data_IF_524803900113
#
_entry.id   IF_524803900113
#
_cell.length_a   1.000
_cell.length_b   1.000
_cell.length_c   1.000
_cell.angle_alpha   90.00
_cell.angle_beta   90.00
_cell.angle_gamma   90.00
#
_symmetry.space_group_name_H-M   'P 1'
#
loop_
_entity.id
_entity.type
_entity.pdbx_description
1 polymer ?
#
# COMPACT_ATOMS: atom_id res chain seq x y z
N UNK A 1 3.39 3.23 -19.26
CA UNK A 1 1.49 3.57 -19.13
C UNK A 1 2.16 5.33 -19.71
N UNK A 2 1.38 5.91 -20.34
CA UNK A 2 1.14 7.20 -21.46
C UNK A 2 -0.24 7.58 -21.23
N UNK A 3 -0.13 8.83 -21.02
CA UNK A 3 -0.79 9.98 -20.18
C UNK A 3 -0.79 11.20 -21.05
N UNK A 4 -1.78 11.30 -21.91
CA UNK A 4 -2.17 12.54 -22.94
C UNK A 4 -2.77 13.11 -22.48
N UNK A 5 -2.42 14.65 -21.36
CA UNK A 5 -3.28 15.70 -21.23
C UNK A 5 -3.71 16.68 -22.52
N UNK A 6 -4.34 17.40 -22.87
CA UNK A 6 -4.38 17.99 -23.75
C UNK A 6 -4.54 19.51 -22.78
N UNK A 7 -3.94 20.24 -22.14
CA UNK A 7 -4.10 21.45 -21.14
C UNK A 7 -3.38 22.25 -22.38
N UNK A 8 -4.91 23.29 -22.68
CA UNK A 8 -3.90 24.62 -23.32
C UNK A 8 -3.20 25.42 -22.27
N UNK A 9 -2.05 25.86 -22.25
CA UNK A 9 -1.54 26.13 -21.83
C UNK A 9 -1.82 27.68 -21.13
N UNK A 10 -1.70 27.99 -19.72
CA UNK A 10 -2.31 28.74 -18.63
C UNK A 10 -2.30 30.07 -19.38
N UNK A 11 -3.70 30.81 -19.52
CA UNK A 11 -2.92 32.15 -20.40
C UNK A 11 -2.70 32.84 -19.04
N UNK A 12 -1.30 33.81 -19.37
CA UNK A 12 -0.46 34.43 -18.61
C UNK A 12 -1.35 35.21 -17.47
N UNK A 13 -1.29 35.07 -16.28
CA UNK A 13 -2.23 35.58 -14.96
C UNK A 13 -3.15 34.34 -14.67
N UNK A 14 -3.06 33.37 -14.72
CA UNK A 14 -4.64 32.41 -13.89
C UNK A 14 -3.90 31.79 -12.77
N UNK A 15 -4.28 32.04 -11.79
CA UNK A 15 -4.05 31.32 -11.00
C UNK A 15 -4.73 29.88 -10.43
N UNK A 16 -4.37 29.44 -11.71
CA UNK A 16 -4.68 27.67 -11.53
C UNK A 16 -3.45 27.28 -10.85
N UNK A 17 -3.85 26.21 -9.49
CA UNK A 17 -2.71 25.71 -8.62
C UNK A 17 -1.64 24.67 -9.26
N UNK A 18 -2.42 24.22 -10.34
CA UNK A 18 -1.65 22.78 -11.07
C UNK A 18 -1.80 23.05 -12.63
N UNK A 19 -0.79 22.51 -13.20
CA UNK A 19 -0.28 22.57 -14.82
C UNK A 19 -0.24 20.45 -14.54
N UNK A 20 -0.84 19.76 -14.96
CA UNK A 20 -0.98 18.22 -15.61
C UNK A 20 0.01 18.48 -16.43
N UNK A 21 0.98 17.62 -16.24
CA UNK A 21 2.39 17.07 -16.96
C UNK A 21 1.84 15.63 -18.08
N UNK A 22 1.98 16.16 -19.24
CA UNK A 22 2.02 15.04 -19.92
C UNK A 22 3.55 14.26 -20.39
N UNK A 23 2.65 13.11 -20.70
CA UNK A 23 4.40 11.99 -20.86
C UNK A 23 4.41 10.90 -20.30
N UNK A 24 5.02 9.72 -20.85
CA UNK A 24 5.12 8.66 -21.07
C UNK A 24 6.13 7.99 -19.82
N UNK A 25 5.48 7.08 -18.51
CA UNK A 25 6.16 6.27 -17.61
C UNK A 25 6.45 4.86 -17.51
N UNK A 26 7.10 4.29 -17.67
CA UNK A 26 7.18 2.74 -16.94
C UNK A 26 6.99 2.70 -15.42
N UNK A 27 5.52 2.15 -15.25
CA UNK A 27 5.17 2.19 -13.44
C UNK A 27 5.71 1.29 -13.17
N UNK A 28 6.15 -0.25 -13.89
CA UNK A 28 6.25 -0.79 -12.82
C UNK A 28 7.44 -1.76 -14.19
N UNK A 29 8.47 -2.27 -13.36
CA UNK A 29 9.32 -2.78 -14.45
C UNK A 29 9.91 -4.18 -13.17
N UNK A 30 8.93 -5.07 -13.17
CA UNK A 30 9.55 -6.42 -12.67
C UNK A 30 9.89 -7.61 -12.95
N UNK A 31 11.16 -8.21 -12.01
CA UNK A 31 11.36 -9.33 -12.69
C UNK A 31 11.47 -10.52 -10.95
N UNK A 32 11.27 -11.16 -11.11
CA UNK A 32 11.18 -12.08 -9.96
C UNK A 32 11.34 -13.82 -10.23
N UNK A 33 11.07 -14.46 -9.23
CA UNK A 33 11.60 -15.42 -9.18
C UNK A 33 10.85 -16.19 -8.34
N UNK A 34 10.07 -17.46 -8.42
CA UNK A 34 9.37 -18.13 -7.42
C UNK A 34 8.96 -19.73 -7.32
N UNK A 35 8.93 -20.28 -6.44
CA UNK A 35 9.01 -21.70 -6.33
C UNK A 35 8.55 -22.39 -5.46
N UNK A 36 8.31 -23.51 -4.98
CA UNK A 36 8.04 -24.58 -4.06
C UNK A 36 9.09 -25.62 -3.70
N UNK A 37 9.99 -25.96 -2.93
CA UNK A 37 10.57 -26.65 -1.76
C UNK A 37 10.35 -27.49 -0.96
N UNK A 38 10.86 -28.76 -1.14
CA UNK A 38 9.58 -29.64 -0.21
C UNK A 38 8.61 -30.22 -0.43
N UNK A 39 7.68 -29.22 -1.20
CA UNK A 39 6.37 -29.06 -1.43
C UNK A 39 5.39 -28.81 -0.46
N UNK A 40 6.08 -28.29 0.89
CA UNK A 40 5.52 -27.41 1.73
C UNK A 40 5.88 -26.22 2.53
N UNK A 41 7.50 -25.69 1.17
CA UNK A 41 7.55 -24.66 1.26
C UNK A 41 7.27 -23.93 -0.12
N UNK A 42 6.64 -22.83 0.20
CA UNK A 42 7.13 -21.55 -0.96
C UNK A 42 8.03 -20.84 -0.79
N UNK A 43 8.65 -20.07 -1.74
CA UNK A 43 9.36 -18.74 -1.96
C UNK A 43 9.36 -17.77 -3.25
N UNK A 44 9.19 -16.63 -3.00
CA UNK A 44 9.03 -15.71 -3.66
C UNK A 44 10.75 -14.76 -3.24
N UNK A 45 11.27 -14.09 -4.98
CA UNK A 45 11.72 -12.88 -4.84
C UNK A 45 11.35 -12.29 -5.96
N UNK A 46 11.14 -10.94 -5.75
CA UNK A 46 10.72 -9.85 -6.99
C UNK A 46 11.37 -8.60 -6.79
N UNK A 47 11.76 -7.73 -7.61
CA UNK A 47 12.89 -6.87 -7.69
C UNK A 47 11.61 -5.93 -9.08
N UNK A 48 11.54 -4.76 -8.77
CA UNK A 48 10.88 -3.58 -9.51
C UNK A 48 11.77 -2.68 -9.72
N UNK A 49 12.27 -2.37 -11.21
CA UNK A 49 13.56 -1.89 -11.79
C UNK A 49 13.12 -0.63 -11.85
N UNK A 50 11.54 0.03 -11.57
CA UNK A 50 11.23 1.42 -11.78
C UNK A 50 11.08 2.27 -10.46
N UNK A 51 11.44 1.14 -9.13
CA UNK A 51 11.33 1.80 -7.92
C UNK A 51 13.02 2.75 -7.59
N UNK A 52 14.21 2.47 -8.58
CA UNK A 52 15.56 2.43 -8.29
C UNK A 52 15.86 3.70 -7.99
N UNK A 53 15.75 4.90 -8.01
CA UNK A 53 15.62 6.17 -7.79
C UNK A 53 15.19 7.30 -7.05
N UNK A 54 15.68 7.10 -5.50
CA UNK A 54 14.84 8.27 -5.12
C UNK A 54 13.64 7.97 -4.04
N UNK A 55 13.59 6.73 -4.32
CA UNK A 55 12.24 6.16 -3.61
C UNK A 55 12.44 5.79 -2.23
N UNK A 56 12.10 5.81 -0.84
CA UNK A 56 12.43 5.49 0.18
C UNK A 56 11.86 4.02 0.41
N UNK A 57 12.93 3.24 0.37
CA UNK A 57 13.40 1.84 0.10
C UNK A 57 14.13 0.94 -1.52
N UNK A 58 14.42 0.31 -1.02
CA UNK A 58 15.05 -0.68 -2.34
C UNK A 58 14.07 -1.39 -3.50
N UNK A 59 13.99 -1.68 -4.90
CA UNK A 59 12.98 -1.83 -5.28
C UNK A 59 12.71 -3.67 -5.16
N UNK A 60 13.29 -3.98 -4.30
CA UNK A 60 12.47 -5.44 -3.77
C UNK A 60 11.23 -4.83 -3.43
N UNK A 61 10.17 -5.89 -3.87
CA UNK A 61 9.05 -5.81 -3.41
C UNK A 61 8.21 -7.46 -2.54
N UNK A 62 8.30 -8.36 -2.91
CA UNK A 62 7.98 -9.54 -2.76
C UNK A 62 9.70 -10.65 -2.70
N UNK A 63 9.68 -10.74 -1.15
CA UNK A 63 10.88 -11.57 -0.79
C UNK A 63 10.71 -12.07 0.40
N UNK A 64 10.15 -13.35 0.24
CA UNK A 64 9.63 -14.01 1.51
C UNK A 64 9.77 -15.85 1.25
N UNK A 65 9.91 -16.60 2.32
CA UNK A 65 9.51 -17.67 2.29
C UNK A 65 8.22 -18.20 3.33
N UNK A 66 7.34 -19.01 2.43
CA UNK A 66 6.02 -19.29 3.30
C UNK A 66 6.15 -20.53 3.43
N UNK A 67 5.74 -21.19 4.60
CA UNK A 67 5.65 -22.72 5.02
C UNK A 67 3.78 -22.96 5.12
N UNK A 68 3.73 -24.01 4.21
CA UNK A 68 2.00 -24.13 4.11
C UNK A 68 1.80 -25.47 5.26
N UNK A 69 1.37 -25.20 6.21
CA UNK A 69 1.34 -26.10 7.36
C UNK A 69 -0.03 -27.03 7.46
N UNK A 70 -0.75 -26.56 6.51
CA UNK A 70 -1.99 -27.08 6.16
C UNK A 70 -2.48 -26.91 4.79
N UNK A 71 -3.54 -27.06 4.00
CA UNK A 71 -3.92 -26.78 2.90
C UNK A 71 -4.69 -25.45 3.13
N UNK A 72 -5.20 -24.95 4.37
CA UNK A 72 -5.86 -23.88 4.98
C UNK A 72 -4.97 -23.02 5.27
N UNK A 73 -3.72 -23.31 6.61
CA UNK A 73 -3.00 -22.48 7.30
C UNK A 73 -1.60 -22.54 6.58
N UNK A 74 -0.92 -21.09 6.86
CA UNK A 74 0.60 -21.12 6.26
C UNK A 74 0.88 -19.43 7.09
N UNK A 75 2.02 -19.84 6.89
CA UNK A 75 2.96 -19.08 7.41
C UNK A 75 3.94 -18.12 7.12
N UNK A 76 4.36 -17.04 6.79
CA UNK A 76 5.55 -16.58 6.08
C UNK A 76 6.18 -15.34 6.87
N UNK A 77 7.22 -15.51 6.12
CA UNK A 77 8.61 -14.85 6.88
C UNK A 77 9.49 -14.04 5.75
N UNK A 78 9.72 -12.78 5.53
CA UNK A 78 10.35 -12.08 5.07
C UNK A 78 9.43 -10.44 4.57
N UNK A 79 9.97 -9.95 3.60
CA UNK A 79 9.14 -9.16 2.38
C UNK A 79 7.94 -9.40 2.26
N UNK A 80 6.77 -8.35 2.40
CA UNK A 80 5.54 -9.25 1.88
C UNK A 80 4.47 -7.80 1.98
N UNK A 81 3.38 -7.68 1.34
CA UNK A 81 2.48 -7.00 1.82
C UNK A 81 1.52 -7.23 3.10
N UNK A 82 1.00 -6.27 3.52
CA UNK A 82 0.26 -6.36 4.49
C UNK A 82 -1.06 -6.70 4.10
N UNK A 83 -1.94 -7.66 4.94
CA UNK A 83 -3.14 -7.64 4.54
C UNK A 83 -4.05 -7.09 4.99
N UNK A 84 -4.22 -6.20 4.38
CA UNK A 84 -5.02 -4.46 4.13
C UNK A 84 -5.83 -4.59 3.55
N UNK A 85 -6.88 -4.34 3.10
CA UNK A 85 -7.92 -3.42 1.91
C UNK A 85 -8.19 -4.79 0.73
N UNK A 86 -8.96 -5.20 0.17
CA UNK A 86 -9.57 -5.75 -1.08
C UNK A 86 -8.45 -5.11 -2.50
N UNK A 87 -8.36 -3.97 -2.52
CA UNK A 87 -7.69 -3.63 -3.63
C UNK A 87 -5.95 -3.73 -3.23
N UNK A 88 -5.61 -3.73 -2.33
CA UNK A 88 -4.18 -3.85 -1.70
C UNK A 88 -4.08 -5.27 -1.83
N UNK A 89 -5.12 -6.29 -1.65
CA UNK A 89 -4.94 -7.68 -1.28
C UNK A 89 -4.83 -8.56 -2.81
N UNK A 90 -5.04 -7.63 -3.60
CA UNK A 90 -5.20 -8.23 -5.32
C UNK A 90 -3.98 -7.55 -5.77
N UNK A 91 -3.38 -8.77 -6.94
CA UNK A 91 -2.05 -7.62 -7.59
C UNK A 91 -2.38 -6.91 -8.63
N UNK A 92 -1.48 -6.10 -8.63
CA UNK A 92 -1.75 -5.11 -10.01
C UNK A 92 -1.83 -5.37 -11.21
N UNK A 93 -1.76 -6.52 -11.51
CA UNK A 93 -2.04 -7.17 -12.78
C UNK A 93 -4.02 -7.61 -12.97
N UNK A 94 -4.43 -7.22 -12.00
CA UNK A 94 -5.89 -7.89 -11.48
C UNK A 94 -6.69 -6.90 -10.95
N UNK A 95 -6.39 -5.59 -11.08
CA UNK A 95 -7.15 -4.22 -10.86
C UNK A 95 -8.13 -4.01 -12.02
N UNK A 96 -9.17 -3.52 -11.67
CA UNK A 96 -10.35 -3.22 -12.54
C UNK A 96 -9.64 -1.75 -14.00
N UNK A 97 -9.22 -0.73 -12.93
CA UNK A 97 -8.19 0.37 -13.17
C UNK A 97 -6.98 0.18 -13.25
N UNK A 98 -6.11 0.86 -13.68
CA UNK A 98 -5.02 1.45 -14.14
C UNK A 98 -4.12 1.27 -12.95
N UNK A 99 -4.60 1.99 -11.60
CA UNK A 99 -4.39 2.13 -10.44
C UNK A 99 -4.97 2.24 -9.62
N UNK A 100 -4.89 1.54 -7.89
CA UNK A 100 -5.49 1.58 -7.35
C UNK A 100 -6.62 2.96 -6.94
N UNK A 101 -7.69 2.97 -6.04
CA UNK A 101 -7.99 4.48 -5.55
C UNK A 101 -7.66 4.71 -4.94
N UNK A 102 -7.59 6.17 -4.95
CA UNK A 102 -6.82 7.26 -4.07
C UNK A 102 -6.31 7.13 -2.71
N UNK A 103 -7.57 6.68 -2.06
CA UNK A 103 -7.47 6.37 -0.50
C UNK A 103 -7.17 5.47 -0.19
N UNK A 104 -6.76 4.06 -0.89
CA UNK A 104 -5.69 2.90 -1.07
C UNK A 104 -3.93 3.40 -0.96
N UNK A 105 -4.18 4.37 -2.11
CA UNK A 105 -2.69 4.55 -2.25
C UNK A 105 -2.26 5.47 -0.89
N UNK A 106 -3.04 6.25 -0.44
CA UNK A 106 -2.36 7.37 0.29
C UNK A 106 -2.71 6.44 1.78
N UNK A 107 -3.46 5.86 2.15
CA UNK A 107 -3.43 5.19 3.33
C UNK A 107 -2.78 3.82 3.30
N UNK A 108 -2.36 2.98 2.70
CA UNK A 108 -1.71 1.88 2.02
C UNK A 108 -0.36 1.90 1.81
N UNK A 109 -0.34 1.95 0.02
CA UNK A 109 0.45 1.62 -0.72
C UNK A 109 1.41 2.55 -0.59
N UNK A 110 0.88 4.21 -0.35
CA UNK A 110 2.20 5.35 -0.59
C UNK A 110 2.91 4.94 1.30
N UNK A 111 2.29 4.70 2.38
CA UNK A 111 3.37 4.65 3.64
C UNK A 111 4.05 3.44 3.95
N UNK A 112 4.07 2.34 2.75
CA UNK A 112 4.87 1.43 2.51
C UNK A 112 4.23 0.33 2.54
N UNK A 113 3.70 -0.41 0.52
CA UNK A 113 3.33 -1.48 0.71
C UNK A 113 4.06 -3.30 1.31
N UNK A 114 4.97 -3.21 0.84
CA UNK A 114 6.05 -4.39 0.98
C UNK A 114 7.13 -3.98 2.53
N UNK A 115 6.26 -4.33 3.96
CA UNK A 115 7.41 -4.31 4.69
C UNK A 115 7.72 -5.75 5.17
N UNK A 116 8.60 -5.64 5.70
CA UNK A 116 9.35 -7.18 6.51
C UNK A 116 8.86 -7.37 7.89
N UNK A 117 8.75 -9.10 7.96
CA UNK A 117 7.92 -9.58 9.29
C UNK A 117 7.68 -10.94 8.91
N UNK A 118 6.78 -11.16 9.70
CA UNK A 118 6.38 -12.33 10.08
C UNK A 118 4.36 -12.15 9.74
N UNK A 119 4.22 -13.23 9.00
CA UNK A 119 2.35 -13.25 8.33
C UNK A 119 1.70 -14.44 9.21
N UNK A 120 0.88 -14.53 9.17
CA UNK A 120 -0.30 -15.75 9.14
C UNK A 120 -1.41 -15.99 7.95
N UNK A 121 -1.82 -16.91 7.52
CA UNK A 121 -2.61 -17.19 6.57
C UNK A 121 -3.38 -18.41 6.99
N UNK A 122 -4.80 -17.66 6.95
CA UNK A 122 -5.51 -19.01 7.09
C UNK A 122 -6.58 -18.91 6.32
N UNK A 123 -7.04 -19.62 4.90
CA UNK A 123 -7.82 -19.40 4.00
C UNK A 123 -8.14 -21.07 3.08
N UNK A 124 -10.14 -20.93 3.83
CA UNK A 124 -11.06 -21.50 3.49
C UNK A 124 -11.63 -20.91 2.15
N UNK A 125 -12.48 -22.21 1.43
CA UNK A 125 -13.63 -21.42 -0.07
C UNK A 125 -14.02 -20.65 0.77
N UNK A 126 -14.73 -20.49 1.81
CA UNK A 126 -15.46 -19.18 2.14
C UNK A 126 -15.15 -17.87 3.01
N UNK A 127 -13.68 -18.45 3.85
CA UNK A 127 -13.29 -17.19 4.80
C UNK A 127 -11.98 -17.15 4.77
N UNK A 128 -11.42 -15.86 5.23
CA UNK A 128 -10.38 -16.07 4.49
C UNK A 128 -9.92 -15.24 6.25
N UNK A 129 -8.86 -15.49 7.25
CA UNK A 129 -8.01 -14.11 7.82
C UNK A 129 -6.62 -14.69 7.67
N UNK A 130 -5.61 -12.99 7.70
CA UNK A 130 -4.51 -12.59 7.53
C UNK A 130 -4.07 -11.80 8.66
N UNK A 131 -3.14 -12.29 9.28
CA UNK A 131 -2.45 -11.61 10.30
C UNK A 131 -1.24 -11.53 10.06
N UNK A 132 -0.54 -10.02 10.36
CA UNK A 132 0.83 -9.82 9.75
C UNK A 132 1.25 -9.12 11.00
N UNK A 133 2.79 -9.10 11.71
CA UNK A 133 3.47 -8.24 12.42
C UNK A 133 4.70 -8.04 11.39
N UNK A 134 4.61 -6.63 11.24
CA UNK A 134 6.01 -5.87 10.28
C UNK A 134 6.68 -4.93 11.20
N UNK A 135 7.65 -5.09 10.26
CA UNK A 135 8.45 -3.50 10.64
C UNK A 135 8.85 -2.57 8.85
N UNK A 136 9.76 -2.08 8.76
CA UNK A 136 9.85 -1.39 7.70
C UNK A 136 10.29 -2.21 6.20
N UNK A 137 10.28 -1.77 5.18
CA UNK A 137 10.76 -1.78 4.14
C UNK A 137 12.03 -2.77 3.99
N UNK A 138 12.49 -3.21 3.30
CA UNK A 138 14.19 -3.74 2.96
C UNK A 138 14.81 -2.44 2.76
N UNK A 139 15.43 -2.10 3.22
CA UNK A 139 16.46 -0.94 2.46
C UNK A 139 15.71 0.48 3.11
N UNK A 140 14.90 0.37 3.90
CA UNK A 140 14.26 1.81 4.46
C UNK A 140 15.08 2.31 5.04
N UNK A 141 16.10 1.66 6.07
CA UNK A 141 17.03 2.18 6.68
C UNK A 141 18.60 2.53 6.07
N UNK A 142 18.36 2.32 4.89
CA UNK A 142 20.05 2.56 4.19
C UNK A 142 19.24 4.26 3.53
N UNK A 143 18.19 4.27 2.90
CA UNK A 143 17.69 5.64 2.59
C UNK A 143 17.41 6.45 3.05
N UNK A 144 16.97 6.72 4.80
CA UNK A 144 17.69 7.73 5.58
C UNK A 144 18.86 7.85 6.23
N UNK A 145 19.76 7.36 5.27
CA UNK A 145 21.22 7.53 5.47
C UNK A 145 22.08 8.77 5.16
N UNK A 146 21.25 9.80 6.72
CA UNK A 146 22.24 10.68 7.17
C UNK A 146 23.03 9.88 8.31
N UNK A 147 24.25 10.40 8.30
CA UNK A 147 25.50 9.58 9.14
C UNK A 147 24.93 10.63 10.12
N UNK A 148 25.41 10.02 11.30
CA UNK A 148 25.49 10.98 12.49
C UNK A 148 26.45 11.58 12.39
N UNK A 149 26.20 12.86 11.96
CA UNK A 149 27.46 14.38 12.32
C UNK A 149 27.75 14.35 13.26
N UNK A 150 28.55 15.65 13.41
CA UNK A 150 29.21 15.91 14.74
C UNK A 150 28.08 16.75 15.49
N UNK A 151 26.90 16.71 15.50
CA UNK A 151 25.86 17.57 15.97
C UNK A 151 24.83 16.17 16.50
N UNK A 152 25.20 15.57 16.53
CA UNK A 152 24.48 13.80 17.35
C UNK A 152 23.19 13.78 16.54
N UNK A 153 22.58 13.91 14.98
CA UNK A 153 21.94 13.67 14.13
C UNK A 153 22.28 11.81 14.40
N UNK A 154 21.04 11.30 15.02
CA UNK A 154 20.93 9.99 14.67
C UNK A 154 20.45 9.15 13.70
N UNK A 155 21.06 8.29 13.07
CA UNK A 155 20.35 7.46 11.76
C UNK A 155 19.99 6.27 12.43
N UNK A 156 19.30 5.11 11.80
CA UNK A 156 18.93 3.90 11.90
C UNK A 156 20.13 3.00 11.41
N UNK A 157 20.73 3.62 10.20
CA UNK A 157 22.03 2.82 9.86
C UNK A 157 22.66 2.69 10.65
N UNK A 158 22.78 3.26 11.95
CA UNK A 158 23.95 3.30 12.99
C UNK A 158 23.85 3.00 14.21
N UNK A 159 22.48 1.90 14.07
CA UNK A 159 21.61 1.30 15.64
C UNK A 159 21.00 2.04 16.10
N UNK A 160 21.08 3.67 15.67
CA UNK A 160 20.30 4.69 16.52
C UNK A 160 18.95 4.93 16.11
N UNK A 161 17.83 5.11 17.17
CA UNK A 161 16.55 4.98 16.52
C UNK A 161 15.75 4.05 16.61
N UNK A 162 14.59 4.02 16.77
CA UNK A 162 13.61 3.04 16.98
C UNK A 162 13.26 2.77 15.51
N UNK A 163 12.72 1.44 15.46
CA UNK A 163 11.70 0.67 14.57
C UNK A 163 10.48 0.70 14.13
N UNK A 164 10.11 1.69 13.29
CA UNK A 164 8.48 1.52 13.37
C UNK A 164 8.18 0.32 13.58
N UNK A 165 6.95 -0.30 13.14
CA UNK A 165 6.39 -1.58 13.18
C UNK A 165 5.02 -1.45 13.06
N UNK A 166 4.21 -2.03 12.74
CA UNK A 166 2.86 -2.67 12.13
C UNK A 166 2.14 -4.04 12.38
N UNK A 167 1.12 -3.92 13.69
CA UNK A 167 0.18 -5.28 13.64
C UNK A 167 -1.00 -4.82 13.02
N UNK A 168 -1.44 -5.87 12.08
CA UNK A 168 -2.27 -5.26 11.27
C UNK A 168 -3.00 -7.00 11.26
N UNK A 169 -3.97 -7.14 10.80
CA UNK A 169 -5.34 -8.29 10.59
C UNK A 169 -5.97 -7.59 9.58
N UNK A 170 -6.64 -8.65 9.00
CA UNK A 170 -7.49 -8.89 8.01
C UNK A 170 -8.85 -10.12 7.77
N UNK A 171 -10.04 -10.43 8.16
CA UNK A 171 -11.03 -11.30 7.90
C UNK A 171 -11.88 -10.51 6.64
N UNK A 172 -12.42 -11.97 6.01
CA UNK A 172 -12.86 -11.23 4.80
C UNK A 172 -13.56 -12.96 4.32
N UNK A 173 -14.67 -12.85 4.29
CA UNK A 173 -15.35 -14.20 3.67
C UNK A 173 -16.66 -13.65 2.72
N UNK A 174 -17.48 -15.05 2.09
CA UNK A 174 -18.14 -14.97 1.11
C UNK A 174 -19.49 -15.80 1.48
N UNK A 175 -19.93 -15.17 2.80
CA UNK A 175 -21.53 -15.35 3.13
C UNK A 175 -22.09 -15.91 2.19
N UNK A 176 -22.62 -15.05 1.04
CA UNK A 176 -23.21 -15.80 -0.18
C UNK A 176 -22.70 -16.07 -1.39
N UNK A 177 -22.87 -17.51 -1.63
CA UNK A 177 -21.88 -17.95 -2.71
C UNK A 177 -22.91 -19.26 -3.16
N UNK A 178 -23.05 -18.84 -4.47
CA UNK A 178 -23.81 -19.94 -5.67
C UNK A 178 -22.52 -20.97 -5.73
N UNK A 179 -21.99 -20.31 -6.50
CA UNK A 179 -20.67 -20.83 -7.52
C UNK A 179 -19.62 -19.73 -7.33
N UNK A 180 -18.26 -19.71 -7.51
CA UNK A 180 -17.35 -19.08 -8.02
C UNK A 180 -17.11 -17.91 -8.84
N UNK A 181 -18.83 -17.99 -9.77
CA UNK A 181 -19.19 -17.03 -10.61
C UNK A 181 -19.94 -15.83 -10.08
N UNK A 182 -20.65 -16.21 -8.98
CA UNK A 182 -22.11 -15.52 -8.05
C UNK A 182 -21.67 -15.86 -7.00
N UNK A 183 -21.49 -14.61 -5.96
CA UNK A 183 -21.19 -14.04 -4.53
C UNK A 183 -20.90 -12.75 -4.42
N UNK A 184 -21.16 -12.93 -3.01
CA UNK A 184 -21.21 -11.51 -2.56
C UNK A 184 -19.75 -11.69 -1.12
N UNK A 185 -18.66 -11.13 -1.54
CA UNK A 185 -17.49 -11.12 -0.43
C UNK A 185 -17.70 -9.64 0.15
N UNK A 186 -17.62 -10.10 1.56
CA UNK A 186 -17.32 -9.05 2.59
C UNK A 186 -16.29 -8.87 3.33
N UNK A 187 -15.58 -8.20 4.12
CA UNK A 187 -14.25 -8.03 4.67
C UNK A 187 -14.06 -6.83 5.60
N UNK A 188 -13.63 -7.10 7.06
CA UNK A 188 -13.02 -6.21 7.82
C UNK A 188 -11.56 -6.14 7.82
N UNK A 189 -11.09 -5.38 8.39
CA UNK A 189 -9.28 -5.18 8.51
C UNK A 189 -9.14 -3.93 9.30
N UNK A 190 -8.10 -3.81 10.54
CA UNK A 190 -8.03 -3.02 11.16
C UNK A 190 -6.45 -3.77 11.34
N UNK A 191 -5.71 -2.15 12.03
CA UNK A 191 -4.03 -2.01 11.87
C UNK A 191 -3.69 -1.04 13.10
N UNK A 192 -2.52 -1.30 13.19
CA UNK A 192 -1.51 -0.17 14.19
C UNK A 192 -0.45 -0.34 13.62
N UNK A 193 0.01 1.27 13.64
CA UNK A 193 1.42 1.57 12.98
C UNK A 193 2.41 2.33 13.99
N UNK A 194 3.07 2.16 14.62
CA UNK A 194 4.29 3.01 15.11
C UNK A 194 4.77 3.33 13.83
N UNK A 195 5.38 4.96 14.29
CA UNK A 195 6.09 5.39 13.25
C UNK A 195 7.41 5.29 13.66
N UNK A 196 8.18 5.22 13.04
CA UNK A 196 9.43 5.23 13.36
C UNK A 196 9.97 6.68 12.99
N UNK A 197 10.45 7.54 14.65
CA UNK A 197 11.15 8.91 14.43
C UNK A 197 12.24 8.70 14.88
N UNK A 198 12.92 9.86 14.52
CA UNK A 198 14.66 10.24 14.72
C UNK A 198 14.44 11.41 15.36
N UNK A 199 16.01 11.07 16.43
CA UNK A 199 15.28 12.14 17.92
C UNK A 199 17.66 12.33 17.70
N UNK A 200 17.55 14.26 17.94
CA UNK A 200 18.97 14.00 18.14
C UNK A 200 19.05 14.04 19.33
N UNK A 201 20.61 13.58 20.02
CA UNK A 201 20.63 13.96 21.44
C UNK A 201 20.07 14.85 22.53
N UNK A 202 19.97 16.23 21.63
CA UNK A 202 19.51 17.13 22.88
C UNK A 202 18.03 16.81 22.80
N UNK A 203 17.17 15.84 22.06
CA UNK A 203 15.75 15.26 22.45
C UNK A 203 14.77 15.54 21.53
N UNK A 204 15.58 16.56 20.50
CA UNK A 204 14.62 17.02 19.56
C UNK A 204 14.62 16.38 18.28
N UNK A 205 13.29 16.55 17.38
CA UNK A 205 13.31 15.24 16.26
C UNK A 205 14.27 16.10 14.53
N UNK A 206 14.90 15.12 14.41
CA UNK A 206 15.67 15.44 13.45
C UNK A 206 14.80 15.96 12.07
N UNK A 207 14.82 17.25 11.52
CA UNK A 207 14.19 18.38 10.54
C UNK A 207 12.81 18.51 11.02
N UNK A 208 12.81 19.23 12.39
CA UNK A 208 12.03 19.94 13.48
C UNK A 208 12.61 21.65 13.05
N UNK A 209 11.64 22.23 13.06
CA UNK A 209 11.70 23.46 12.37
C UNK A 209 12.24 23.39 10.84
N UNK A 210 12.00 22.61 10.37
CA UNK A 210 12.58 22.82 8.70
C UNK A 210 11.23 22.02 7.64
N UNK A 211 10.50 22.90 6.98
CA UNK A 211 9.80 22.78 5.56
C UNK A 211 10.24 22.17 4.87
N UNK A 212 9.81 20.60 5.14
CA UNK A 212 10.10 19.11 4.73
C UNK A 212 10.86 18.07 5.00
N UNK A 213 11.95 18.76 5.87
CA UNK A 213 12.72 18.29 6.93
C UNK A 213 12.11 16.78 7.84
N UNK A 214 13.07 15.42 7.18
CA UNK A 214 13.29 13.97 7.98
C UNK A 214 12.78 13.94 9.40
N UNK A 215 12.09 12.85 9.28
CA UNK A 215 11.05 12.39 10.55
C UNK A 215 10.22 12.45 10.36
N UNK A 216 9.01 12.68 9.32
CA UNK A 216 7.86 13.14 9.45
C UNK A 216 7.29 12.15 8.50
N UNK A 217 6.32 12.15 8.60
CA UNK A 217 5.33 11.27 7.77
C UNK A 217 4.02 12.00 7.14
N UNK A 218 3.91 11.62 6.17
CA UNK A 218 3.00 12.21 5.12
C UNK A 218 1.60 11.38 4.77
N UNK A 219 0.85 11.70 4.49
CA UNK A 219 0.05 10.87 3.75
C UNK A 219 -0.47 11.76 2.32
N UNK A 220 -0.48 10.80 1.31
CA UNK A 220 -0.75 11.72 -0.45
C UNK A 220 -0.45 10.71 -1.12
N UNK A 221 -1.90 11.18 -1.89
CA UNK A 221 -1.62 10.47 -3.40
C UNK A 221 -1.40 11.33 -4.61
N UNK A 222 -1.30 10.40 -5.47
CA UNK A 222 -0.92 11.18 -6.92
C UNK A 222 -1.90 11.05 -8.10
N UNK A 223 -2.42 11.47 -9.02
CA UNK A 223 -3.19 11.11 -9.94
C UNK A 223 -3.33 9.56 -10.25
N UNK A 224 -4.18 8.78 -10.60
CA UNK A 224 -4.46 7.75 -11.05
C UNK A 224 -3.29 6.75 -12.58
N UNK A 225 -2.80 8.13 -13.49
CA UNK A 225 -2.19 7.85 -14.97
C UNK A 225 -0.63 7.64 -14.31
N UNK A 226 -0.39 8.18 -12.91
CA UNK A 226 0.89 7.95 -12.25
C UNK A 226 2.51 8.62 -13.43
N UNK A 227 1.57 9.59 -14.29
CA UNK A 227 2.81 10.00 -15.24
C UNK A 227 2.84 11.71 -14.56
N UNK A 228 1.74 12.25 -14.53
CA UNK A 228 2.13 13.35 -13.43
C UNK A 228 1.91 12.99 -11.67
N UNK A 229 3.27 13.34 -11.53
CA UNK A 229 3.21 13.11 -9.90
C UNK A 229 3.08 14.42 -8.96
N UNK A 230 2.39 15.26 -9.41
CA UNK A 230 1.23 16.18 -8.41
C UNK A 230 0.61 15.68 -7.48
N UNK A 231 1.11 15.73 -6.22
CA UNK A 231 0.38 15.31 -5.05
C UNK A 231 -1.48 16.18 -5.19
N UNK A 232 -2.15 15.13 -5.31
CA UNK A 232 -4.23 15.50 -5.49
C UNK A 232 -4.06 15.79 -4.43
N UNK A 233 -3.82 14.74 -3.17
CA UNK A 233 -3.73 14.77 -1.74
C UNK A 233 -2.64 15.03 -0.82
N UNK A 234 -2.68 15.55 0.11
CA UNK A 234 -1.44 15.49 0.91
C UNK A 234 -1.72 16.38 2.09
N UNK A 235 -1.68 15.61 3.47
CA UNK A 235 -1.55 16.26 4.43
C UNK A 235 -0.82 17.08 5.23
N UNK A 236 0.73 17.11 3.79
CA UNK A 236 1.72 17.44 4.37
C UNK A 236 2.79 16.64 5.60
N UNK A 237 4.01 17.33 6.02
CA UNK A 237 4.69 16.64 7.01
C UNK A 237 3.72 16.43 8.47
N UNK A 238 3.13 15.59 8.97
CA UNK A 238 2.52 14.94 10.26
C UNK A 238 3.54 15.70 11.71
N UNK A 239 4.54 15.62 11.18
CA UNK A 239 5.41 16.13 12.30
C UNK A 239 6.34 17.15 12.13
N UNK A 240 5.92 18.47 12.96
CA UNK A 240 6.51 19.81 12.57
C UNK A 240 6.21 20.97 13.78
N UNK A 241 7.23 21.25 13.54
CA UNK A 241 7.11 22.52 14.65
C UNK A 241 8.39 22.15 15.93
N UNK A 242 9.11 23.34 16.38
CA UNK A 242 10.38 22.94 17.25
C UNK A 242 9.47 22.66 18.69
N UNK A 243 10.28 22.22 19.66
CA UNK A 243 10.20 21.32 20.94
C UNK A 243 9.25 22.45 21.89
N UNK A 244 9.81 23.82 21.85
CA UNK A 244 8.86 24.99 22.70
C UNK A 244 7.92 25.53 21.47
N UNK A 245 7.25 25.24 20.55
CA UNK A 245 6.39 25.42 19.38
C UNK A 245 5.48 25.29 20.76
N UNK A 246 4.16 26.11 20.83
CA UNK A 246 2.43 25.46 21.38
C UNK A 246 1.92 24.80 20.01
N UNK A 247 2.19 25.18 18.97
CA UNK A 247 1.37 24.25 17.77
C UNK A 247 2.18 23.37 17.40
N UNK A 248 3.43 22.78 17.64
CA UNK A 248 4.55 22.02 17.73
C UNK A 248 3.20 20.30 17.67
N UNK A 249 3.61 19.69 16.24
CA UNK A 249 2.28 18.62 15.77
C UNK A 249 3.66 17.21 16.05
N UNK A 250 3.43 16.34 16.09
CA UNK A 250 4.47 14.90 16.28
C UNK A 250 3.57 13.71 16.49
N UNK A 251 3.58 13.21 15.04
CA UNK A 251 2.98 11.80 15.23
C UNK A 251 3.61 10.83 15.53
N UNK A 252 3.46 9.81 16.64
CA UNK A 252 3.65 8.72 16.96
C UNK A 252 3.40 7.62 16.68
N UNK A 253 1.85 7.43 16.13
CA UNK A 253 1.42 5.85 15.85
C UNK A 253 0.04 6.82 15.11
N UNK A 254 -0.53 5.34 13.78
CA UNK A 254 -1.57 6.10 13.23
C UNK A 254 -2.29 4.39 13.66
N UNK A 255 -4.00 4.34 13.79
CA UNK A 255 -4.69 3.35 13.49
C UNK A 255 -5.60 3.52 12.16
N UNK A 256 -5.68 2.32 11.22
CA UNK A 256 -6.53 1.84 10.14
C UNK A 256 -7.37 1.12 10.70
N UNK A 257 -8.88 1.34 9.80
CA UNK A 257 -9.40 0.48 9.58
C UNK A 257 -10.45 0.51 8.72
N UNK A 258 -11.01 -0.94 7.78
CA UNK A 258 -10.99 -0.95 6.82
C UNK A 258 -12.66 -1.86 6.20
N UNK A 259 -13.57 -1.57 5.41
CA UNK A 259 -14.31 -2.35 5.43
C UNK A 259 -14.30 -2.72 4.06
N UNK A 260 -14.85 -3.47 3.31
CA UNK A 260 -14.83 -3.86 2.36
C UNK A 260 -16.49 -4.65 1.25
N UNK A 261 -16.93 -5.03 0.40
CA UNK A 261 -17.32 -5.16 -0.03
C UNK A 261 -17.53 -5.41 -1.67
N UNK A 262 -17.53 -6.83 -1.96
CA UNK A 262 -17.64 -7.11 -3.62
C UNK A 262 -19.02 -7.98 -3.56
N UNK A 263 -19.71 -8.12 -4.83
CA UNK A 263 -20.52 -8.42 -5.02
C UNK A 263 -19.94 -8.92 -6.95
N UNK A 264 -20.64 -10.52 -7.11
CA UNK A 264 -20.19 -10.79 -8.56
C UNK A 264 -21.24 -12.03 -8.70
N UNK A 265 -21.70 -11.01 -9.91
CA UNK A 265 -23.34 -12.18 -10.45
C UNK A 265 -22.73 -12.48 -11.89
N UNK A 266 -21.73 -13.09 -12.40
CA UNK A 266 -21.63 -13.51 -13.83
C UNK A 266 -20.82 -12.35 -14.29
N UNK A 267 -21.16 -11.74 -15.62
CA UNK A 267 -20.03 -10.59 -16.22
C UNK A 267 -20.25 -9.47 -15.41
N UNK A 268 -21.66 -9.25 -14.20
CA UNK A 268 -21.05 -8.31 -13.43
C UNK A 268 -20.64 -8.07 -12.19
N UNK A 269 -20.31 -7.20 -11.86
CA UNK A 269 -19.54 -7.36 -10.41
C UNK A 269 -19.86 -5.53 -9.79
N UNK A 270 -19.77 -5.13 -8.74
CA UNK A 270 -19.78 -4.02 -7.41
C UNK A 270 -18.98 -4.27 -6.86
N UNK A 271 -17.99 -3.35 -6.70
CA UNK A 271 -16.81 -3.09 -5.37
C UNK A 271 -17.00 -1.88 -4.70
N UNK A 272 -16.56 -1.88 -3.12
CA UNK A 272 -16.60 -0.53 -2.71
C UNK A 272 -16.04 -1.31 -1.45
N UNK A 273 -14.91 -0.07 -0.99
CA UNK A 273 -14.30 -0.12 0.28
C UNK A 273 -14.63 1.46 1.12
N UNK A 274 -14.54 1.31 2.42
CA UNK A 274 -14.61 2.33 3.29
C UNK A 274 -13.23 2.25 3.99
N UNK A 275 -12.85 2.78 4.28
CA UNK A 275 -11.14 3.19 5.05
C UNK A 275 -11.02 4.51 5.93
N UNK A 276 -10.21 4.41 6.73
CA UNK A 276 -10.05 5.53 7.96
C UNK A 276 -8.91 5.13 8.46
N UNK A 277 -8.11 6.23 8.76
CA UNK A 277 -6.85 6.23 9.43
C UNK A 277 -7.13 7.19 10.47
N UNK A 278 -7.01 6.85 12.29
CA UNK A 278 -7.09 7.87 13.32
C UNK A 278 -5.50 7.77 13.21
N UNK A 279 -5.19 9.49 13.71
CA UNK A 279 -3.56 9.66 13.34
C UNK A 279 -3.38 10.28 15.43
N UNK A 280 -2.44 9.37 15.90
CA UNK A 280 -2.38 9.90 17.73
C UNK A 280 -1.03 10.26 17.50
N UNK A 281 -0.79 11.21 18.57
CA UNK A 281 0.77 11.99 18.96
C UNK A 281 0.51 12.92 19.85
N UNK A 282 1.65 14.09 19.62
CA UNK A 282 1.76 14.85 20.00
C UNK A 282 1.18 16.41 19.47
N UNK A 283 -0.28 16.98 20.16
CA UNK A 283 -0.74 17.62 18.90
C UNK A 283 -1.88 17.51 18.75
N UNK A 284 -2.07 16.01 18.58
CA UNK A 284 -3.17 15.39 17.58
C UNK A 284 -4.52 14.67 18.67
N UNK A 285 -5.46 15.30 18.54
CA UNK A 285 -6.86 14.97 19.16
C UNK A 285 -7.85 14.45 18.47
N UNK A 286 -7.88 13.27 18.43
CA UNK A 286 -8.87 12.54 17.52
C UNK A 286 -9.24 12.77 15.96
N UNK A 287 -7.91 13.52 15.30
CA UNK A 287 -7.88 13.83 14.10
C UNK A 287 -7.87 12.16 13.33
N UNK A 288 -8.36 12.69 12.21
CA UNK A 288 -8.36 11.09 11.34
C UNK A 288 -8.98 11.69 9.95
N UNK A 289 -8.59 10.28 9.05
CA UNK A 289 -8.56 10.65 7.62
C UNK A 289 -9.65 9.45 7.23
N UNK A 290 -10.67 10.02 6.06
CA UNK A 290 -11.67 9.16 5.90
C UNK A 290 -11.50 8.77 4.34
N UNK A 291 -11.42 7.85 3.37
CA UNK A 291 -11.77 7.43 2.44
C UNK A 291 -12.97 6.45 1.90
N UNK A 292 -13.73 7.03 0.71
CA UNK A 292 -14.19 5.94 0.37
C UNK A 292 -14.65 5.84 -0.88
N UNK A 293 -14.67 4.70 -1.57
CA UNK A 293 -14.60 4.24 -3.18
C UNK A 293 -15.90 3.07 -3.51
N UNK A 294 -16.27 3.17 -4.21
CA UNK A 294 -17.47 2.09 -4.73
C UNK A 294 -17.35 2.11 -6.31
N UNK A 295 -17.28 1.12 -7.48
CA UNK A 295 -17.33 1.33 -8.71
C UNK A 295 -18.41 -0.29 -9.42
N UNK A 296 -18.87 -0.21 -10.35
CA UNK A 296 -19.41 -1.13 -11.18
C UNK A 296 -18.49 -1.77 -12.43
N UNK A 297 -18.57 -2.77 -12.34
CA UNK A 297 -18.05 -3.19 -13.72
C UNK A 297 -18.65 -4.50 -14.67
N UNK A 298 -18.74 -4.22 -15.89
CA UNK A 298 -19.50 -5.22 -16.91
C UNK A 298 -18.42 -5.96 -17.36
N UNK A 299 -18.15 -7.62 -18.21
CA UNK A 299 -17.64 -8.08 -18.83
C UNK A 299 -18.51 -8.38 -20.50
N UNK A 300 -18.32 -7.00 -21.50
CA UNK A 300 -18.76 -7.47 -22.58
C UNK A 300 -18.80 -8.24 -22.93
N UNK A 301 -17.84 -9.12 -23.12
CA UNK A 301 -17.68 -11.18 -23.39
C UNK A 301 -18.18 -12.29 -22.48
N UNK A 302 -18.63 -11.80 -21.13
CA UNK A 302 -19.65 -12.37 -20.70
C UNK A 302 -18.61 -13.27 -19.58
N UNK A 303 -17.38 -12.65 -19.53
CA UNK A 303 -16.31 -13.25 -18.30
C UNK A 303 -16.95 -13.12 -17.13
N UNK A 304 -16.44 -13.42 -16.05
CA UNK A 304 -16.70 -13.69 -14.83
C UNK A 304 -15.48 -13.07 -13.99
N UNK A 305 -15.17 -12.21 -12.80
CA UNK A 305 -14.05 -11.78 -11.96
C UNK A 305 -14.06 -12.84 -11.02
N UNK A 306 -12.91 -13.41 -11.33
CA UNK A 306 -12.28 -14.72 -10.35
C UNK A 306 -11.65 -13.95 -9.27
N UNK A 307 -12.13 -15.19 -7.98
CA UNK A 307 -11.80 -14.58 -6.73
C UNK A 307 -10.12 -15.85 -6.83
N UNK A 308 -9.68 -14.71 -5.21
CA UNK A 308 -8.32 -15.44 -5.25
C UNK A 308 -8.89 -15.94 -3.76
N UNK A 309 -8.77 -17.21 -3.29
CA UNK A 309 -9.31 -17.72 -2.17
C UNK A 309 -8.19 -17.63 -1.08
N UNK A 310 -6.76 -17.86 -1.24
CA UNK A 310 -5.75 -17.28 -0.21
C UNK A 310 -5.67 -15.73 0.00
N UNK A 311 -5.79 -15.15 -0.78
CA UNK A 311 -5.65 -13.62 -0.75
C UNK A 311 -7.02 -12.90 -0.12
N UNK A 312 -8.24 -14.02 -0.35
CA UNK A 312 -9.82 -12.73 -0.69
C UNK A 312 -9.60 -11.54 -1.27
N UNK A 313 -9.30 -11.70 -2.45
CA UNK A 313 -9.13 -10.63 -3.26
C UNK A 313 -9.02 -10.63 -4.81
N UNK A 314 -9.43 -10.28 -5.97
CA UNK A 314 -9.56 -10.32 -7.52
C UNK A 314 -8.17 -11.42 -7.58
N UNK A 315 -8.42 -11.87 -8.98
CA UNK A 315 -7.42 -13.00 -9.47
C UNK A 315 -7.43 -12.95 -10.86
N UNK A 316 -6.38 -13.55 -11.77
CA UNK A 316 -6.18 -13.48 -12.99
C UNK A 316 -7.50 -13.61 -13.71
N UNK A 317 -8.03 -12.75 -14.69
CA UNK A 317 -8.77 -13.19 -15.94
C UNK A 317 -8.62 -14.53 -16.80
N UNK A 318 -9.16 -15.26 -17.07
CA UNK A 318 -8.85 -16.01 -18.32
C UNK A 318 -10.32 -15.34 -19.31
N UNK A 319 -9.75 -15.22 -20.39
CA UNK A 319 -10.79 -14.66 -21.15
C UNK A 319 -11.26 -15.64 -22.33
N UNK A 320 -12.57 -15.61 -22.46
CA UNK A 320 -13.21 -16.52 -23.32
C UNK A 320 -12.82 -17.17 -24.41
N UNK A 321 -12.39 -15.95 -25.39
CA UNK A 321 -11.93 -16.22 -26.39
C UNK A 321 -10.49 -15.47 -26.27
N UNK A 322 -9.53 -15.83 -25.94
CA UNK A 322 -8.44 -16.06 -26.36
C UNK A 322 -7.42 -15.42 -27.56
N UNK A 323 -7.31 -13.98 -27.81
CA UNK A 323 -6.42 -13.85 -29.13
C UNK A 323 -5.38 -15.09 -28.98
N UNK A 324 -5.40 -15.61 -30.80
CA UNK A 324 -4.95 -16.55 -31.61
C UNK A 324 -3.80 -16.41 -32.73
N UNK A 325 -2.65 -16.04 -32.28
CA UNK A 325 -1.81 -15.47 -33.44
C UNK A 325 -2.00 -16.68 -34.50
N UNK A 326 -2.25 -16.54 -35.93
CA UNK A 326 -2.38 -17.14 -36.94
C UNK A 326 -3.03 -18.27 -37.26
N UNK A 327 -4.50 -18.20 -36.89
CA UNK A 327 -5.50 -18.95 -36.89
C UNK A 327 -6.72 -18.65 -38.11
#
# INVERSE_FOLDING_TARGET
QYNFINDPAPATGSNLPYEFNSGMNIRRARLGVEGTFYKIWDYKFEYDFSRGNGSVGSGITDAFVRLNHTNELSYKLGSFKEPFSLEEAASNRYLTFIERHMSVNSFVDNPNTYKTGIGVNYATPRWQTGLAFQTEPIGAWSAASTSVNANGNQSRNNGSGDTGWTGIGRVTGRPWMLDETKFVHVGISAGHTDVNTQYRADGTMVGEGQTGGGGGMAFFAFPGTNVDRTNMLNTGNLSYGALNDPNRRQISSYDRFGAEYWFVHGPFSAQAEYLRTNINGTGYDGEHLTGVYGFVSYFLTGESKPYHVRNGAANRLKPNRPFKWGS
#
